data_IF_506545894550
#
_entry.id   IF_506545894550
#
_cell.length_a   1.000
_cell.length_b   1.000
_cell.length_c   1.000
_cell.angle_alpha   90.00
_cell.angle_beta   90.00
_cell.angle_gamma   90.00
#
_symmetry.space_group_name_H-M   'P 1'
#
loop_
_entity.id
_entity.type
_entity.pdbx_description
1 polymer ?
#
# COMPACT_ATOMS: atom_id res chain seq x y z
N UNK A 1 -38.16 -13.48 58.26
CA UNK A 1 -38.44 -12.41 56.98
C UNK A 1 -37.53 -11.54 57.23
N UNK A 2 -36.49 -11.60 56.30
CA UNK A 2 -36.55 -11.12 54.55
C UNK A 2 -35.57 -10.04 54.62
N UNK A 3 -34.54 -9.54 53.92
CA UNK A 3 -33.97 -10.13 52.59
C UNK A 3 -32.03 -9.55 52.59
N UNK A 4 -32.08 -11.14 52.15
CA UNK A 4 -30.30 -10.83 51.35
C UNK A 4 -30.40 -10.10 50.03
N UNK A 5 -29.99 -8.93 49.74
CA UNK A 5 -29.51 -8.60 48.10
C UNK A 5 -27.86 -8.46 47.87
N UNK A 6 -27.73 -9.28 47.61
CA UNK A 6 -26.24 -9.42 46.62
C UNK A 6 -25.56 -8.56 45.88
N UNK A 7 -24.60 -7.46 45.62
CA UNK A 7 -24.34 -6.84 44.36
C UNK A 7 -23.62 -7.35 43.74
N UNK A 8 -24.05 -8.07 42.69
CA UNK A 8 -23.24 -8.08 41.52
C UNK A 8 -23.08 -7.37 40.52
N UNK A 9 -21.39 -7.26 40.60
CA UNK A 9 -20.56 -6.55 39.93
C UNK A 9 -19.71 -7.25 38.57
N UNK A 10 -20.97 -6.57 37.62
CA UNK A 10 -20.66 -7.16 36.32
C UNK A 10 -19.58 -6.28 35.75
N UNK A 11 -18.21 -7.31 35.53
CA UNK A 11 -17.00 -6.52 34.76
C UNK A 11 -17.48 -6.44 33.42
N UNK A 12 -17.55 -5.44 32.57
CA UNK A 12 -16.97 -5.06 31.37
C UNK A 12 -15.91 -4.93 30.84
N UNK A 13 -15.17 -6.39 30.36
CA UNK A 13 -13.98 -6.86 29.48
C UNK A 13 -13.90 -6.20 28.20
N UNK A 14 -13.55 -4.79 28.30
CA UNK A 14 -13.30 -4.21 26.79
C UNK A 14 -11.88 -5.14 26.23
N UNK A 15 -12.46 -6.02 25.34
CA UNK A 15 -11.61 -7.06 24.00
C UNK A 15 -11.32 -5.93 22.73
N UNK A 16 -9.56 -5.34 23.43
CA UNK A 16 -9.17 -4.06 22.70
C UNK A 16 -8.33 -5.19 21.64
N UNK A 17 -8.95 -6.20 21.09
CA UNK A 17 -8.21 -7.63 20.39
C UNK A 17 -8.70 -7.35 18.40
N UNK A 18 -9.31 -6.45 18.06
CA UNK A 18 -9.69 -6.76 16.66
C UNK A 18 -8.38 -5.72 15.73
N UNK A 19 -7.79 -4.74 15.97
CA UNK A 19 -7.04 -4.43 15.39
C UNK A 19 -6.31 -4.76 14.43
N UNK A 20 -5.41 -6.09 15.40
CA UNK A 20 -4.26 -6.54 14.82
C UNK A 20 -4.79 -7.87 13.81
N UNK A 21 -6.19 -8.59 14.17
CA UNK A 21 -6.32 -9.74 13.38
C UNK A 21 -7.16 -8.78 11.89
N UNK A 22 -7.69 -7.57 12.26
CA UNK A 22 -7.98 -7.15 10.43
C UNK A 22 -7.39 -6.81 9.78
N UNK A 23 -5.67 -6.16 10.47
CA UNK A 23 -4.53 -5.95 9.59
C UNK A 23 -4.04 -6.96 8.82
N UNK A 24 -3.94 -8.40 9.85
CA UNK A 24 -3.71 -9.33 9.23
C UNK A 24 -4.08 -10.32 8.04
N UNK A 25 -5.38 -9.89 8.60
CA UNK A 25 -6.42 -11.18 7.59
C UNK A 25 -6.37 -9.84 5.96
N UNK A 26 -6.15 -8.35 6.11
CA UNK A 26 -5.93 -7.41 5.15
C UNK A 26 -4.32 -7.42 4.28
N UNK A 27 -3.52 -7.80 5.27
CA UNK A 27 -2.47 -8.49 4.29
C UNK A 27 -2.44 -9.35 4.19
N UNK A 28 -2.48 -10.72 4.45
CA UNK A 28 -3.07 -12.12 3.89
C UNK A 28 -3.11 -11.80 2.58
N UNK A 29 -4.24 -10.86 1.54
CA UNK A 29 -4.72 -10.65 0.52
C UNK A 29 -3.23 -10.07 -0.42
N UNK A 30 -2.52 -9.85 0.04
CA UNK A 30 -1.01 -9.59 -1.07
C UNK A 30 -0.10 -10.86 -1.04
N UNK A 31 -0.62 -12.03 -0.49
CA UNK A 31 0.61 -12.98 -0.66
C UNK A 31 -0.09 -14.12 -1.85
N UNK A 32 0.66 -14.29 -2.38
CA UNK A 32 0.77 -15.06 -3.87
C UNK A 32 1.74 -15.11 -4.73
N UNK A 33 1.04 -15.09 -6.44
CA UNK A 33 1.84 -14.46 -7.43
C UNK A 33 0.66 -13.38 -8.65
N UNK A 34 1.07 -12.84 -8.87
CA UNK A 34 0.27 -11.59 -9.53
C UNK A 34 0.64 -11.27 -10.75
N UNK A 35 -0.39 -11.17 -11.86
CA UNK A 35 0.13 -10.52 -13.14
C UNK A 35 -0.85 -9.30 -13.49
N UNK A 36 -0.09 -8.66 -14.47
CA UNK A 36 -1.17 -7.22 -14.43
C UNK A 36 -0.52 -6.13 -16.14
N UNK A 37 -1.37 -5.14 -15.82
CA UNK A 37 -0.87 -4.00 -16.28
C UNK A 37 -1.40 -2.73 -16.12
N UNK A 38 -0.95 -1.56 -16.43
CA UNK A 38 -1.40 -0.15 -16.01
C UNK A 38 -0.28 0.73 -16.96
N UNK A 39 -0.67 1.99 -16.20
CA UNK A 39 0.02 2.97 -16.62
C UNK A 39 0.95 3.89 -15.63
N UNK A 40 2.44 3.76 -16.48
CA UNK A 40 3.45 5.17 -15.66
C UNK A 40 3.89 6.00 -16.36
N UNK A 41 3.56 7.31 -15.58
CA UNK A 41 4.18 8.48 -16.16
C UNK A 41 5.90 8.63 -15.42
N UNK A 42 6.70 9.36 -16.46
CA UNK A 42 8.14 9.78 -15.43
C UNK A 42 8.23 11.11 -15.88
N UNK A 43 7.23 11.64 -16.02
CA UNK A 43 6.60 13.56 -15.46
C UNK A 43 5.38 13.55 -15.24
N UNK A 44 5.02 14.85 -14.83
CA UNK A 44 3.55 15.00 -14.67
C UNK A 44 2.73 15.29 -16.18
N UNK A 45 3.36 16.20 -16.70
CA UNK A 45 3.00 15.99 -18.63
C UNK A 45 3.05 15.27 -19.14
N UNK A 46 3.97 14.12 -18.99
CA UNK A 46 3.85 13.29 -20.29
C UNK A 46 2.68 11.79 -20.16
N UNK A 47 2.44 11.70 -21.32
CA UNK A 47 1.63 10.38 -21.94
C UNK A 47 2.49 9.19 -20.97
N UNK A 48 1.26 8.11 -20.32
CA UNK A 48 1.58 7.63 -19.64
C UNK A 48 2.21 6.12 -20.50
N UNK A 49 3.13 5.62 -20.06
CA UNK A 49 3.70 4.10 -20.48
C UNK A 49 2.83 3.22 -20.36
N UNK A 50 2.09 2.24 -21.05
CA UNK A 50 1.82 0.94 -20.93
C UNK A 50 3.08 -0.13 -20.70
N UNK A 51 2.87 -0.96 -19.27
CA UNK A 51 3.07 -1.86 -18.34
C UNK A 51 2.59 -2.90 -18.29
N UNK A 52 3.21 -3.80 -18.51
CA UNK A 52 2.71 -5.47 -18.16
C UNK A 52 3.58 -5.34 -16.98
N UNK A 53 2.76 -5.77 -15.81
CA UNK A 53 4.03 -6.56 -14.61
C UNK A 53 3.36 -7.66 -14.05
N UNK A 54 4.78 -8.25 -13.45
CA UNK A 54 4.74 -9.54 -12.47
C UNK A 54 5.20 -9.52 -11.09
N UNK A 55 4.45 -9.44 -10.11
CA UNK A 55 4.85 -9.48 -8.79
C UNK A 55 4.43 -10.84 -7.68
N UNK A 56 5.18 -10.74 -7.10
CA UNK A 56 5.52 -12.35 -5.88
C UNK A 56 5.19 -11.26 -4.54
N UNK A 57 4.01 -11.57 -3.89
CA UNK A 57 3.89 -11.06 -2.81
C UNK A 57 3.98 -12.09 -1.49
N UNK A 58 5.09 -11.89 -0.36
CA UNK A 58 4.67 -12.51 0.57
C UNK A 58 4.42 -12.10 2.18
N UNK A 59 3.44 -12.49 2.66
CA UNK A 59 2.34 -11.70 4.03
C UNK A 59 3.39 -12.49 5.60
N UNK A 60 2.96 -11.86 6.16
CA UNK A 60 2.81 -12.28 7.76
C UNK A 60 1.62 -11.67 8.17
N UNK A 61 1.66 -11.85 9.66
CA UNK A 61 -0.12 -10.73 10.86
C UNK A 61 0.65 -9.80 10.75
N UNK A 62 1.99 -9.06 10.24
CA UNK A 62 2.20 -7.61 10.48
C UNK A 62 3.28 -7.21 10.06
N UNK A 63 3.55 -7.89 8.73
CA UNK A 63 4.15 -7.55 7.56
C UNK A 63 3.83 -7.98 5.97
N UNK A 64 4.18 -7.46 4.23
CA UNK A 64 3.91 -7.96 3.97
C UNK A 64 5.02 -6.81 3.14
N UNK A 65 6.01 -7.84 2.39
CA UNK A 65 6.71 -7.75 1.08
C UNK A 65 5.90 -7.97 -0.52
N UNK A 66 6.62 -7.18 -1.46
CA UNK A 66 6.21 -7.22 -2.56
C UNK A 66 7.32 -6.94 -3.43
N UNK A 67 7.37 -7.78 -4.34
CA UNK A 67 8.73 -8.21 -5.38
C UNK A 67 8.12 -8.03 -6.26
N UNK A 68 8.92 -7.44 -7.82
CA UNK A 68 7.94 -7.73 -8.83
C UNK A 68 9.12 -7.23 -10.28
N UNK A 69 7.95 -7.47 -11.43
CA UNK A 69 9.09 -6.25 -12.51
C UNK A 69 8.06 -6.01 -13.26
N UNK A 70 8.01 -4.85 -14.15
CA UNK A 70 7.48 -4.00 -15.10
C UNK A 70 7.88 -3.58 -16.01
N UNK A 71 7.38 -4.52 -17.45
CA UNK A 71 7.89 -3.90 -18.72
C UNK A 71 7.09 -3.24 -19.66
N UNK A 72 7.84 -2.33 -20.25
CA UNK A 72 7.38 -1.16 -20.84
C UNK A 72 7.77 -1.68 -22.60
N UNK A 73 6.89 -1.50 -23.58
CA UNK A 73 7.42 -1.63 -24.84
C UNK A 73 7.99 -3.20 -24.95
N UNK A 74 7.61 -4.31 -24.42
CA UNK A 74 8.60 -5.81 -24.51
C UNK A 74 10.03 -5.62 -23.80
N UNK A 75 10.20 -4.91 -23.41
CA UNK A 75 11.93 -3.97 -23.86
C UNK A 75 12.52 -3.69 -23.07
N UNK A 76 11.83 -2.24 -22.14
CA UNK A 76 12.27 -2.08 -20.38
C UNK A 76 11.65 -1.95 -19.38
N UNK A 77 12.70 -3.21 -19.05
CA UNK A 77 12.33 -3.25 -17.58
C UNK A 77 12.92 -2.98 -16.30
N UNK A 78 12.16 -2.80 -15.11
CA UNK A 78 12.23 -1.95 -14.39
C UNK A 78 11.78 -2.95 -12.80
N UNK A 79 12.50 -3.15 -11.78
CA UNK A 79 12.11 -3.65 -10.91
C UNK A 79 10.91 -2.77 -10.06
N UNK A 80 10.31 -3.52 -9.32
CA UNK A 80 8.89 -2.44 -8.57
C UNK A 80 8.69 -3.80 -7.02
N UNK A 81 8.22 -2.82 -6.40
CA UNK A 81 8.38 -3.18 -5.30
C UNK A 81 7.98 -2.66 -3.85
N UNK A 82 7.34 -3.33 -3.01
CA UNK A 82 7.16 -2.44 -1.33
C UNK A 82 7.12 -3.49 -0.02
N UNK A 83 7.95 -2.82 0.11
CA UNK A 83 8.12 -3.90 2.06
C UNK A 83 7.46 -2.92 3.05
N UNK A 84 6.24 -3.46 3.75
CA UNK A 84 5.33 -2.54 4.85
C UNK A 84 5.48 -3.81 6.03
N UNK A 85 5.59 -2.64 7.16
CA UNK A 85 5.42 -3.55 8.54
C UNK A 85 4.00 -2.38 8.97
N UNK A 86 3.32 -3.33 9.76
CA UNK A 86 2.07 -2.87 10.18
C UNK A 86 2.55 -2.59 12.18
N UNK A 87 2.27 -1.73 12.57
CA UNK A 87 2.69 -2.03 14.27
C UNK A 87 0.92 -2.32 14.95
N UNK A 88 0.94 -2.29 15.93
CA UNK A 88 -0.29 -2.23 16.82
C UNK A 88 -1.15 -1.45 17.12
N UNK A 89 -0.98 0.29 16.55
CA UNK A 89 -1.27 1.26 16.36
C UNK A 89 -1.99 1.23 15.01
N UNK A 90 -2.00 0.36 14.16
CA UNK A 90 -1.97 0.47 12.64
C UNK A 90 -1.57 1.24 11.92
N UNK A 91 -0.18 1.50 12.13
CA UNK A 91 0.41 2.34 11.52
C UNK A 91 1.38 2.10 10.68
N UNK A 92 1.24 1.76 9.12
CA UNK A 92 2.17 1.62 8.28
C UNK A 92 3.21 1.94 7.70
N UNK A 93 4.44 1.49 8.13
CA UNK A 93 6.08 2.22 7.73
C UNK A 93 6.68 1.30 7.04
N UNK A 94 7.25 1.34 5.79
CA UNK A 94 8.31 0.38 4.96
C UNK A 94 8.64 1.57 3.72
N UNK A 95 9.04 0.28 2.64
CA UNK A 95 10.01 1.05 1.78
C UNK A 95 9.38 0.88 0.35
N UNK A 96 8.97 1.71 -0.68
CA UNK A 96 9.07 1.31 -2.28
C UNK A 96 9.90 1.75 -3.20
N UNK A 97 10.56 0.69 -3.80
CA UNK A 97 10.83 0.63 -5.20
C UNK A 97 10.44 0.21 -6.54
N UNK A 98 10.76 1.55 -7.30
CA UNK A 98 10.18 1.75 -8.30
C UNK A 98 10.41 3.09 -8.95
N UNK A 99 10.99 3.85 -8.49
CA UNK A 99 11.44 5.24 -9.35
C UNK A 99 13.14 5.16 -9.50
N UNK A 100 13.77 5.95 -10.56
CA UNK A 100 14.82 6.01 -10.72
C UNK A 100 15.55 6.42 -10.13
N UNK A 101 14.94 7.50 -8.88
CA UNK A 101 15.53 8.63 -8.06
C UNK A 101 16.01 7.48 -6.49
N UNK A 102 15.64 5.90 -6.65
CA UNK A 102 16.03 5.35 -5.25
C UNK A 102 14.78 5.02 -4.80
N UNK A 103 14.93 4.05 -3.76
CA UNK A 103 13.97 3.55 -2.88
C UNK A 103 13.27 5.17 -2.24
N UNK A 104 12.16 4.93 -1.74
CA UNK A 104 11.42 5.98 -0.77
C UNK A 104 10.97 5.50 0.12
N UNK A 105 10.61 5.80 0.99
CA UNK A 105 10.14 5.80 2.73
C UNK A 105 8.71 5.73 2.43
N UNK A 106 8.04 5.02 3.21
CA UNK A 106 6.17 4.61 3.04
C UNK A 106 5.87 4.76 4.37
N UNK A 107 5.00 5.74 4.65
CA UNK A 107 4.04 5.86 6.22
C UNK A 107 2.62 5.87 5.84
N UNK A 108 1.97 5.66 6.76
CA UNK A 108 0.40 5.57 6.50
C UNK A 108 -0.39 4.74 7.33
N UNK A 109 -1.74 4.48 6.99
CA UNK A 109 -2.78 3.63 7.34
C UNK A 109 -3.74 3.08 6.60
N UNK A 110 -4.11 2.25 7.17
CA UNK A 110 -5.66 2.05 6.64
C UNK A 110 -6.32 3.10 6.33
N UNK A 111 -7.37 3.14 5.43
CA UNK A 111 -8.85 3.93 4.70
C UNK A 111 -9.54 3.13 4.46
N UNK A 112 -10.24 2.30 4.97
CA UNK A 112 -11.48 1.28 4.42
C UNK A 112 -10.69 0.06 4.23
N UNK A 113 -11.07 -0.47 3.02
CA UNK A 113 -10.09 -1.52 2.64
C UNK A 113 -9.57 -0.71 1.69
N UNK A 114 -8.38 0.04 1.53
CA UNK A 114 -7.38 0.28 1.51
C UNK A 114 -6.20 0.98 2.12
N UNK A 115 -4.78 0.62 1.95
CA UNK A 115 -4.29 1.29 2.34
C UNK A 115 -3.53 2.72 1.85
N UNK A 116 -3.55 3.87 2.73
CA UNK A 116 -2.81 5.06 2.00
C UNK A 116 -2.03 5.57 2.88
N UNK A 117 -0.68 5.88 2.19
CA UNK A 117 0.91 5.60 2.63
C UNK A 117 1.37 7.20 1.73
N UNK A 118 1.84 8.03 2.71
CA UNK A 118 2.91 9.01 2.11
C UNK A 118 4.17 8.30 1.69
N UNK A 119 4.27 8.83 0.41
CA UNK A 119 5.87 8.38 -0.04
C UNK A 119 6.48 9.59 0.01
N UNK A 120 7.45 9.13 0.59
CA UNK A 120 8.96 10.34 0.87
C UNK A 120 9.72 10.09 -0.03
N UNK A 121 10.13 10.44 -1.29
CA UNK A 121 11.32 10.64 -2.27
C UNK A 121 12.99 10.61 -1.83
N UNK A 122 14.09 10.40 -1.73
CA UNK A 122 15.40 10.32 -1.29
C UNK A 122 15.94 11.51 -2.21
N UNK A 123 15.31 11.85 -3.21
CA UNK A 123 15.25 13.15 -4.14
C UNK A 123 14.24 13.82 -4.57
N UNK A 124 14.23 15.18 -4.70
CA UNK A 124 12.68 15.66 -5.20
C UNK A 124 12.33 15.14 -6.74
N UNK A 125 11.28 14.85 -6.89
CA UNK A 125 10.11 14.26 -7.91
C UNK A 125 9.43 15.68 -8.37
N UNK A 126 8.97 15.96 -9.41
CA UNK A 126 8.02 17.32 -9.55
C UNK A 126 8.73 18.60 -8.81
N UNK A 127 9.32 18.76 -8.50
CA UNK A 127 10.17 19.88 -7.61
C UNK A 127 10.13 19.10 -5.87
N UNK A 128 9.20 18.54 -5.40
CA UNK A 128 9.19 18.44 -4.24
C UNK A 128 9.65 16.37 -3.42
N UNK A 129 9.42 16.53 -2.55
CA UNK A 129 9.64 14.49 -2.14
C UNK A 129 8.40 13.70 -1.96
N UNK A 130 7.59 14.67 -2.16
CA UNK A 130 6.17 13.75 -1.64
C UNK A 130 5.22 13.40 -2.62
N UNK A 131 5.03 12.05 -2.08
CA UNK A 131 3.81 11.81 -3.11
C UNK A 131 2.73 10.73 -1.96
N UNK A 132 1.39 10.09 -2.68
CA UNK A 132 0.32 9.43 -1.88
C UNK A 132 0.56 8.32 -3.00
N UNK A 133 0.69 7.09 -2.43
CA UNK A 133 0.58 5.35 -2.70
C UNK A 133 -0.56 5.17 -2.03
N UNK A 134 -1.85 4.85 -3.08
CA UNK A 134 -2.66 3.67 -2.34
C UNK A 134 -3.15 2.20 -2.89
N UNK A 135 -2.63 1.47 -2.08
CA UNK A 135 -2.99 0.25 -2.11
C UNK A 135 -4.15 -0.35 -1.88
N UNK A 136 -4.97 -1.18 -3.02
CA UNK A 136 -6.08 -1.81 -2.94
C UNK A 136 -6.70 -3.11 -3.16
N UNK A 137 -6.62 -3.98 -2.18
CA UNK A 137 -7.17 -5.33 -2.70
C UNK A 137 -8.42 -5.05 -3.60
N UNK A 138 -8.63 -6.26 -4.64
CA UNK A 138 -9.53 -6.54 -5.31
C UNK A 138 -10.16 -8.03 -4.99
N UNK A 139 -11.50 -8.12 -6.02
CA UNK A 139 -11.84 -9.90 -5.57
C UNK A 139 -10.72 -10.64 -5.88
N UNK A 140 -9.75 -10.35 -6.80
CA UNK A 140 -8.63 -11.61 -7.13
C UNK A 140 -7.35 -10.91 -7.54
N UNK A 141 -6.81 -9.76 -6.52
CA UNK A 141 -5.66 -9.17 -6.65
C UNK A 141 -5.95 -7.76 -6.02
N UNK A 142 -4.77 -6.55 -6.25
CA UNK A 142 -4.68 -5.57 -6.02
C UNK A 142 -4.67 -4.71 -7.32
N UNK A 143 -4.83 -3.36 -7.09
CA UNK A 143 -4.33 -2.06 -7.60
C UNK A 143 -3.08 -1.38 -6.85
N UNK A 144 -2.78 -0.84 -7.55
CA UNK A 144 -1.39 0.00 -7.09
C UNK A 144 -1.43 1.22 -7.85
N UNK A 145 -2.11 2.20 -7.36
CA UNK A 145 -1.73 3.79 -7.74
C UNK A 145 -0.36 4.56 -6.72
N UNK A 146 0.27 5.50 -7.51
CA UNK A 146 0.73 6.74 -6.68
C UNK A 146 0.43 8.07 -7.78
N UNK A 147 -0.07 9.08 -6.92
CA UNK A 147 -0.83 10.12 -6.73
C UNK A 147 0.43 10.91 -6.64
N UNK A 148 1.26 12.00 -7.66
CA UNK A 148 2.31 12.90 -7.44
C UNK A 148 1.58 14.53 -7.56
N UNK A 149 2.45 15.20 -7.01
CA UNK A 149 2.01 16.87 -7.91
C UNK A 149 2.88 17.00 -8.96
N UNK A 150 2.06 17.80 -10.03
CA UNK A 150 3.01 18.63 -10.89
C UNK A 150 4.09 19.30 -10.68
N UNK A 151 3.79 19.87 -9.80
CA UNK A 151 4.76 21.20 -9.11
C UNK A 151 4.50 21.63 -7.75
N UNK A 152 5.23 21.99 -6.99
CA UNK A 152 5.09 22.75 -5.28
C UNK A 152 3.82 23.19 -5.24
N UNK A 153 2.52 22.67 -5.17
CA UNK A 153 1.48 23.76 -4.71
C UNK A 153 0.82 23.77 -5.82
N UNK A 154 0.83 22.51 -6.86
CA UNK A 154 0.45 22.34 -8.56
C UNK A 154 -1.06 21.14 -8.12
N UNK A 155 -1.23 20.70 -9.02
CA UNK A 155 -2.26 19.53 -9.56
C UNK A 155 -1.87 18.21 -9.13
N UNK A 156 -2.74 17.61 -8.49
CA UNK A 156 -2.40 16.09 -8.53
C UNK A 156 -2.63 15.43 -9.12
N UNK A 157 -1.48 14.53 -9.90
CA UNK A 157 -1.80 13.84 -11.52
C UNK A 157 -1.29 12.34 -10.78
N UNK A 158 -2.19 11.34 -11.42
CA UNK A 158 -2.09 10.10 -11.35
C UNK A 158 -0.43 9.66 -12.41
N UNK A 159 0.45 9.43 -11.50
CA UNK A 159 2.16 8.76 -11.80
C UNK A 159 1.76 7.24 -12.43
N UNK A 160 1.30 6.85 -11.16
CA UNK A 160 1.19 5.00 -11.44
C UNK A 160 -0.26 5.00 -10.91
N UNK A 161 -0.65 3.65 -11.83
CA UNK A 161 -1.74 3.35 -12.23
C UNK A 161 -1.42 1.59 -12.54
N UNK A 162 -1.39 0.42 -11.65
CA UNK A 162 -1.50 -0.74 -11.76
C UNK A 162 -2.98 -1.48 -11.45
N UNK A 163 -2.98 -2.14 -12.24
CA UNK A 163 -4.18 -3.22 -12.14
C UNK A 163 -3.51 -4.78 -12.14
N UNK A 164 -3.43 -5.72 -11.31
CA UNK A 164 -2.79 -7.07 -10.62
C UNK A 164 -4.10 -8.17 -10.58
N UNK A 165 -3.48 -8.98 -10.82
CA UNK A 165 -4.86 -10.09 -10.89
C UNK A 165 -3.97 -11.04 -9.97
N UNK A 166 -4.23 -12.14 -9.71
CA UNK A 166 -3.78 -13.20 -9.03
C UNK A 166 -3.53 -14.22 -10.46
N UNK A 167 -2.51 -15.10 -10.38
CA UNK A 167 -1.76 -15.97 -11.67
C UNK A 167 -2.39 -17.46 -11.24
#
# INVERSE_FOLDING_TARGET
>A
MKEISILSFAALAFAATGADAADADFLKRFGGSFAGQGGVRTAADSSPWNVKCKVSGSSTESSVSLDGTCTAAAVVTRKIGADLKVDSAGTYTGTYTGSKIGPAALSGRRQGDSVVLNVTWPKPVNGDTKAVMTITPTANGFTFAVDDLDRPGGSKVRMTDIRLAAN
#
